data_IF_989335054769
#
_entry.id   IF_989335054769
#
_cell.length_a   1.000
_cell.length_b   1.000
_cell.length_c   1.000
_cell.angle_alpha   90.00
_cell.angle_beta   90.00
_cell.angle_gamma   90.00
#
_symmetry.space_group_name_H-M   'P 1'
#
loop_
_entity.id
_entity.type
_entity.pdbx_description
1 polymer ?
#
# COMPACT_ATOMS: atom_id res chain seq x y z
N UNK A 1 -25.48 -2.61 17.17
CA UNK A 1 -23.76 -3.04 17.80
C UNK A 1 -22.77 -1.63 18.18
N UNK A 2 -22.29 -1.80 19.13
CA UNK A 2 -21.64 -0.21 19.67
C UNK A 2 -20.52 -0.21 18.08
N UNK A 3 -20.07 0.51 18.14
CA UNK A 3 -18.84 0.56 16.99
C UNK A 3 -17.57 -0.03 18.06
N UNK A 4 -16.28 -0.70 17.06
CA UNK A 4 -15.65 -1.50 18.04
C UNK A 4 -14.71 -0.41 18.27
N UNK A 5 -13.63 -0.20 19.70
CA UNK A 5 -13.57 0.39 20.38
C UNK A 5 -12.21 0.76 20.19
N UNK A 6 -11.78 0.38 19.00
CA UNK A 6 -10.31 0.91 18.03
C UNK A 6 -11.31 2.05 17.27
N UNK A 7 -12.49 2.54 16.39
CA UNK A 7 -12.80 3.24 15.78
C UNK A 7 -12.81 3.90 17.02
N UNK A 8 -13.68 3.84 17.72
CA UNK A 8 -13.75 4.97 19.10
C UNK A 8 -12.93 5.65 19.32
N UNK A 9 -11.80 5.28 19.99
CA UNK A 9 -10.51 5.43 20.12
C UNK A 9 -9.48 6.58 18.99
N UNK A 10 -9.93 6.34 18.07
CA UNK A 10 -9.36 7.30 16.68
C UNK A 10 -10.48 8.05 16.93
N UNK A 11 -11.35 8.32 16.33
CA UNK A 11 -12.34 9.54 15.91
C UNK A 11 -12.02 10.26 17.19
N UNK A 12 -11.99 9.62 18.56
CA UNK A 12 -12.08 10.53 19.75
C UNK A 12 -10.36 11.38 19.80
N UNK A 13 -9.50 10.80 19.48
CA UNK A 13 -8.12 11.81 19.35
C UNK A 13 -8.12 12.28 17.95
N UNK A 14 -8.91 12.08 16.81
CA UNK A 14 -8.87 13.18 16.16
C UNK A 14 -10.04 14.50 16.76
N UNK A 15 -11.04 14.54 17.01
CA UNK A 15 -11.69 15.60 17.81
C UNK A 15 -10.46 16.40 18.99
N UNK A 16 -9.69 15.74 18.91
CA UNK A 16 -8.77 16.53 19.94
C UNK A 16 -8.12 17.12 19.30
N UNK A 17 -7.28 16.52 17.80
CA UNK A 17 -6.36 17.15 17.29
C UNK A 17 -5.68 18.67 16.98
N UNK A 18 -4.87 18.91 17.65
CA UNK A 18 -4.29 20.51 16.67
C UNK A 18 -5.22 21.22 17.82
N UNK A 19 -6.08 20.95 19.17
CA UNK A 19 -6.37 21.85 19.73
C UNK A 19 -5.53 22.03 21.04
N UNK A 20 -5.10 23.41 21.10
CA UNK A 20 -4.46 23.36 22.75
C UNK A 20 -4.86 23.14 24.03
N UNK A 21 -6.21 23.31 23.69
CA UNK A 21 -7.04 22.70 25.10
C UNK A 21 -6.74 21.59 25.40
N UNK A 22 -6.35 20.43 24.49
CA UNK A 22 -6.18 19.04 24.69
C UNK A 22 -4.48 18.99 24.76
N UNK A 23 -3.64 19.66 25.08
CA UNK A 23 -2.37 19.72 25.12
C UNK A 23 -1.07 20.43 24.21
N UNK A 24 -0.24 20.82 24.43
CA UNK A 24 0.83 22.18 23.44
C UNK A 24 2.24 21.94 24.23
N UNK A 25 3.15 22.11 23.40
CA UNK A 25 4.18 22.50 23.35
C UNK A 25 4.52 23.89 23.16
N UNK A 26 5.27 24.85 24.04
CA UNK A 26 5.77 26.34 24.06
C UNK A 26 7.05 26.13 23.30
N UNK A 27 7.11 26.53 21.71
CA UNK A 27 8.49 26.61 21.09
C UNK A 27 9.06 28.07 21.74
N UNK A 28 10.17 28.35 21.99
CA UNK A 28 10.85 29.81 22.36
C UNK A 28 12.21 29.77 21.69
N UNK A 29 12.57 30.89 20.98
CA UNK A 29 13.72 31.29 19.84
C UNK A 29 14.63 31.82 21.24
N UNK A 30 15.76 30.85 21.68
CA UNK A 30 16.62 31.67 22.38
C UNK A 30 17.76 32.65 21.67
N UNK A 31 17.52 33.21 20.65
CA UNK A 31 18.25 34.04 19.80
C UNK A 31 17.09 35.54 19.90
N UNK A 32 15.48 35.28 19.88
CA UNK A 32 14.43 36.52 19.25
C UNK A 32 13.48 36.46 20.52
N UNK A 33 13.42 35.74 21.73
CA UNK A 33 12.38 35.03 22.48
C UNK A 33 11.22 35.80 22.15
N UNK A 34 10.93 35.22 20.69
CA UNK A 34 10.16 35.02 20.07
C UNK A 34 9.16 33.63 20.25
N UNK A 35 7.96 33.63 20.65
CA UNK A 35 7.12 32.23 21.06
C UNK A 35 6.04 31.60 19.87
N UNK A 36 6.01 30.32 20.23
CA UNK A 36 5.22 29.96 19.50
C UNK A 36 4.42 28.39 20.01
N UNK A 37 3.13 28.08 20.07
CA UNK A 37 2.58 27.41 20.54
C UNK A 37 1.96 26.32 19.62
N UNK A 38 2.45 25.01 19.65
CA UNK A 38 1.96 23.96 18.84
C UNK A 38 1.12 22.91 19.64
N UNK A 39 -0.10 22.67 19.17
CA UNK A 39 -0.91 21.59 19.76
C UNK A 39 -0.45 20.55 19.38
N UNK A 40 -0.90 19.40 19.91
CA UNK A 40 -0.49 18.07 20.24
C UNK A 40 -1.14 17.33 19.02
N UNK A 41 -1.07 17.06 18.04
CA UNK A 41 -1.45 15.53 17.03
C UNK A 41 -2.17 14.50 17.58
N UNK A 42 -3.11 13.83 16.57
CA UNK A 42 -3.17 12.68 16.77
C UNK A 42 -2.61 11.38 16.76
N UNK A 43 -1.63 11.88 15.79
CA UNK A 43 -0.53 10.82 15.44
C UNK A 43 -1.22 9.52 14.93
N UNK A 44 -2.43 9.59 14.49
CA UNK A 44 -3.42 8.29 13.86
C UNK A 44 -3.36 8.60 12.08
N UNK A 45 -3.92 7.11 11.65
CA UNK A 45 -4.27 6.97 10.47
C UNK A 45 -5.31 6.83 9.26
N UNK A 46 -6.12 7.05 10.24
CA UNK A 46 -7.55 6.97 9.15
C UNK A 46 -7.97 7.72 8.87
N UNK A 47 -8.52 9.11 9.69
CA UNK A 47 -9.45 10.37 9.56
C UNK A 47 -8.81 11.36 9.33
N UNK A 48 -7.83 11.55 10.01
CA UNK A 48 -7.20 13.33 10.51
C UNK A 48 -6.63 13.42 9.09
N UNK A 49 -6.71 14.66 8.20
CA UNK A 49 -6.06 14.86 7.10
C UNK A 49 -4.66 15.85 7.55
N UNK A 50 -4.61 16.75 8.51
CA UNK A 50 -3.43 17.27 8.99
C UNK A 50 -1.91 16.49 9.52
N UNK A 51 -2.75 15.12 10.48
CA UNK A 51 -1.76 13.90 10.16
C UNK A 51 -1.55 12.87 8.93
N UNK A 52 -2.32 13.23 8.28
CA UNK A 52 -2.15 11.86 6.94
C UNK A 52 -1.29 12.86 6.47
N UNK A 53 -1.59 14.03 5.65
CA UNK A 53 -0.60 14.76 5.26
C UNK A 53 0.71 15.14 5.60
N UNK A 54 0.87 15.27 7.27
CA UNK A 54 2.64 14.84 7.78
C UNK A 54 3.33 13.74 7.35
N UNK A 55 2.58 12.76 7.53
CA UNK A 55 3.08 11.66 7.85
C UNK A 55 3.39 10.82 5.81
N UNK A 56 2.16 11.53 5.37
CA UNK A 56 2.61 11.34 3.62
C UNK A 56 4.18 11.85 3.58
N UNK A 57 4.58 13.33 3.97
CA UNK A 57 5.42 14.16 3.65
C UNK A 57 7.05 13.26 4.09
N UNK A 58 6.59 13.34 5.63
CA UNK A 58 7.64 12.45 6.18
C UNK A 58 7.88 11.05 5.45
N UNK A 59 7.14 10.55 5.29
CA UNK A 59 7.52 9.23 4.28
C UNK A 59 8.15 9.19 2.94
N UNK A 60 7.39 10.21 2.26
CA UNK A 60 8.32 11.10 0.72
C UNK A 60 9.85 11.30 1.34
N UNK A 61 9.89 12.30 2.01
CA UNK A 61 11.20 12.49 2.22
C UNK A 61 12.49 11.45 2.50
N UNK A 62 12.28 10.19 3.34
CA UNK A 62 12.78 9.17 3.66
C UNK A 62 12.86 8.15 2.68
N UNK A 63 11.78 8.15 1.83
CA UNK A 63 11.64 7.38 0.41
C UNK A 63 12.77 8.18 -0.40
N UNK A 64 12.73 9.17 -0.67
CA UNK A 64 13.62 9.91 -1.60
C UNK A 64 15.31 9.81 -0.75
N UNK A 65 15.31 10.44 0.28
CA UNK A 65 16.67 10.86 0.85
C UNK A 65 17.42 9.45 0.60
N UNK A 66 16.51 8.27 1.26
CA UNK A 66 17.23 6.80 2.00
C UNK A 66 16.92 5.70 1.05
N UNK A 67 15.96 5.48 0.26
CA UNK A 67 15.51 4.33 -0.28
C UNK A 67 15.36 4.12 -1.43
N UNK A 68 14.71 5.21 -2.48
CA UNK A 68 14.44 5.14 -3.77
C UNK A 68 15.84 5.76 -4.53
N UNK A 69 16.28 4.71 -5.48
CA UNK A 69 17.88 4.81 -6.55
C UNK A 69 17.09 6.23 -7.69
N UNK A 70 18.28 6.65 -7.87
CA UNK A 70 17.29 7.74 -8.79
C UNK A 70 16.88 6.71 -10.38
N UNK A 71 15.71 6.60 -10.57
CA UNK A 71 15.98 5.55 -11.26
C UNK A 71 14.13 6.25 -11.86
N UNK A 72 13.88 5.51 -13.35
CA UNK A 72 12.29 5.75 -13.98
C UNK A 72 11.00 5.00 -13.17
N UNK A 73 10.14 5.64 -12.77
CA UNK A 73 9.15 5.01 -11.87
C UNK A 73 7.96 4.64 -12.65
N UNK A 74 7.22 3.91 -11.93
CA UNK A 74 5.51 3.54 -12.87
C UNK A 74 4.56 4.01 -11.44
N UNK A 75 3.60 4.61 -11.80
CA UNK A 75 2.67 4.50 -10.70
C UNK A 75 1.51 3.27 -11.06
N UNK A 76 1.39 2.09 -10.66
CA UNK A 76 -0.11 0.99 -10.47
C UNK A 76 -0.57 0.85 -9.53
N UNK A 77 -1.97 1.13 -9.69
CA UNK A 77 -3.04 1.24 -9.23
C UNK A 77 -3.94 -0.28 -9.27
N UNK A 78 -4.08 -1.31 -8.39
CA UNK A 78 -4.25 -2.38 -8.15
C UNK A 78 -5.82 -2.17 -7.52
N UNK A 79 -6.60 -2.41 -7.92
CA UNK A 79 -8.11 -2.56 -7.43
C UNK A 79 -8.81 -3.63 -7.52
N UNK A 80 -9.37 -3.94 -6.29
CA UNK A 80 -10.05 -5.47 -6.58
C UNK A 80 -11.61 -5.16 -6.87
N UNK A 81 -12.35 -6.33 -7.15
CA UNK A 81 -13.54 -7.00 -7.51
C UNK A 81 -14.82 -6.73 -5.97
N UNK A 82 -16.04 -6.01 -6.06
CA UNK A 82 -16.70 -5.58 -5.14
C UNK A 82 -16.62 -6.89 -3.70
N UNK A 83 -16.94 -7.83 -4.48
CA UNK A 83 -17.05 -8.97 -3.69
C UNK A 83 -16.14 -9.71 -2.87
N UNK A 84 -14.53 -9.28 -3.15
CA UNK A 84 -13.33 -9.77 -2.58
C UNK A 84 -13.17 -8.64 -1.30
N UNK A 85 -13.79 -6.93 -2.06
CA UNK A 85 -13.29 -6.02 -0.62
C UNK A 85 -13.55 -6.20 0.58
N UNK A 86 -14.73 -7.17 1.03
CA UNK A 86 -14.95 -7.08 2.21
C UNK A 86 -13.79 -8.40 2.89
N UNK A 87 -13.69 -9.89 2.29
CA UNK A 87 -12.28 -10.48 2.47
C UNK A 87 -11.28 -10.20 2.98
N UNK A 88 -10.87 -8.93 2.44
CA UNK A 88 -9.63 -8.63 2.47
C UNK A 88 -9.34 -7.55 3.43
N UNK A 89 -10.95 -6.95 3.54
CA UNK A 89 -10.90 -6.21 4.85
C UNK A 89 -10.94 -6.89 6.41
N UNK A 90 -11.64 -7.95 6.22
CA UNK A 90 -12.12 -8.79 7.59
C UNK A 90 -10.55 -9.54 7.77
N UNK A 91 -9.86 -9.65 6.90
CA UNK A 91 -8.56 -10.59 7.01
C UNK A 91 -7.29 -9.96 6.25
N UNK A 92 -6.78 -9.58 7.56
CA UNK A 92 -5.17 -9.33 6.77
C UNK A 92 -4.50 -10.55 6.47
N UNK A 93 -4.39 -11.29 6.75
CA UNK A 93 -3.83 -12.53 6.23
C UNK A 93 -4.14 -13.32 5.05
N UNK A 94 -5.14 -12.62 4.12
CA UNK A 94 -5.75 -13.18 2.73
C UNK A 94 -5.45 -12.17 2.31
N UNK A 95 -5.27 -10.58 2.82
CA UNK A 95 -5.36 -9.33 1.65
C UNK A 95 -3.44 -9.52 1.84
N UNK A 96 -2.61 -10.21 2.69
CA UNK A 96 -1.25 -9.92 2.40
C UNK A 96 -1.11 -11.25 1.62
N UNK A 97 -1.72 -12.22 1.43
CA UNK A 97 -1.29 -13.10 0.89
C UNK A 97 -2.17 -12.40 -0.82
N UNK A 98 -2.57 -12.10 -1.44
CA UNK A 98 -3.23 -10.84 -2.37
C UNK A 98 -2.23 -10.06 -2.54
N UNK A 99 -1.83 -9.50 -1.46
CA UNK A 99 -0.81 -8.35 -2.03
C UNK A 99 0.54 -9.17 -2.36
N UNK A 100 1.07 -10.12 -2.21
CA UNK A 100 2.07 -11.07 -2.36
C UNK A 100 2.06 -11.16 -3.82
N UNK A 101 0.70 -11.63 -3.70
CA UNK A 101 0.20 -12.54 -5.34
C UNK A 101 0.58 -10.80 -6.27
N UNK A 102 0.00 -10.06 -5.85
CA UNK A 102 -0.30 -8.92 -6.93
C UNK A 102 1.93 -8.04 -7.41
N UNK A 103 2.41 -8.00 -6.46
CA UNK A 103 3.78 -7.25 -6.03
C UNK A 103 4.48 -8.35 -6.91
N UNK A 104 4.58 -9.83 -6.89
CA UNK A 104 5.20 -10.89 -7.24
C UNK A 104 5.02 -10.91 -8.69
N UNK A 105 3.54 -10.85 -9.13
CA UNK A 105 2.92 -10.72 -10.81
C UNK A 105 4.11 -9.47 -11.21
N UNK A 106 3.88 -8.42 -10.70
CA UNK A 106 4.24 -7.38 -11.18
C UNK A 106 5.95 -7.35 -11.22
N UNK A 107 6.28 -7.65 -10.79
CA UNK A 107 7.99 -7.80 -10.58
C UNK A 107 8.72 -8.66 -11.49
N UNK A 108 7.62 -10.27 -11.75
CA UNK A 108 8.12 -10.76 -12.72
C UNK A 108 7.96 -10.44 -14.04
N UNK A 109 6.96 -9.36 -14.48
CA UNK A 109 6.81 -9.24 -16.09
C UNK A 109 8.09 -8.26 -15.97
N UNK A 110 8.79 -7.43 -14.99
CA UNK A 110 9.95 -6.46 -15.79
C UNK A 110 10.91 -7.22 -15.79
N UNK A 111 11.23 -8.21 -15.00
CA UNK A 111 12.52 -9.10 -14.84
C UNK A 111 12.48 -10.33 -16.36
N UNK A 112 11.35 -10.42 -16.50
CA UNK A 112 10.65 -11.47 -17.70
C UNK A 112 11.16 -10.55 -18.79
N UNK A 113 10.51 -9.56 -18.94
CA UNK A 113 10.94 -7.93 -19.89
C UNK A 113 12.88 -8.01 -20.42
N UNK A 114 13.10 -8.09 -19.54
CA UNK A 114 14.80 -7.74 -18.97
C UNK A 114 15.45 -8.59 -19.51
N UNK A 115 15.39 -10.48 -19.46
CA UNK A 115 15.48 -11.39 -19.98
C UNK A 115 15.21 -11.37 -21.18
N UNK A 116 14.31 -11.96 -21.67
CA UNK A 116 13.84 -11.12 -23.26
C UNK A 116 14.90 -10.34 -24.17
N UNK A 117 15.73 -9.55 -23.97
CA UNK A 117 16.81 -8.48 -24.15
C UNK A 117 18.22 -8.57 -23.62
N UNK A 118 18.08 -10.23 -23.20
CA UNK A 118 19.63 -10.66 -22.94
C UNK A 118 19.91 -9.75 -21.57
N UNK A 119 19.40 -9.55 -20.58
CA UNK A 119 20.25 -8.43 -18.96
C UNK A 119 19.95 -9.72 -18.40
N UNK A 120 21.10 -10.56 -18.07
CA UNK A 120 21.63 -11.00 -16.70
C UNK A 120 20.74 -11.10 -15.28
N UNK A 121 20.33 -11.57 -14.79
CA UNK A 121 20.16 -11.44 -13.26
C UNK A 121 19.47 -9.95 -13.02
N UNK A 122 18.28 -10.01 -13.69
CA UNK A 122 17.41 -8.74 -12.76
C UNK A 122 16.88 -8.77 -12.04
N UNK A 123 16.82 -7.58 -11.44
CA UNK A 123 16.13 -7.10 -9.98
C UNK A 123 15.18 -6.22 -10.36
N UNK A 124 13.89 -6.13 -10.50
CA UNK A 124 12.91 -5.50 -9.95
C UNK A 124 12.49 -4.88 -8.83
N UNK A 125 11.62 -3.84 -8.32
CA UNK A 125 11.76 -3.40 -7.53
C UNK A 125 10.45 -2.35 -6.72
N UNK A 126 9.70 -2.01 -6.15
CA UNK A 126 8.69 -1.52 -5.65
C UNK A 126 8.32 -1.11 -4.55
N UNK A 127 7.46 0.19 -3.83
CA UNK A 127 7.30 0.74 -2.72
C UNK A 127 5.88 0.50 -3.19
N UNK A 128 5.01 -0.02 -2.03
CA UNK A 128 3.25 -0.40 -2.14
C UNK A 128 2.69 0.27 -1.09
N UNK A 129 2.08 0.89 -1.12
CA UNK A 129 0.78 1.75 0.30
C UNK A 129 -0.53 1.31 -0.49
N UNK A 130 -1.30 0.50 0.68
CA UNK A 130 -2.38 -0.11 1.23
C UNK A 130 -3.45 1.12 1.44
N UNK A 131 -4.76 1.56 0.17
CA UNK A 131 -5.62 2.59 0.77
C UNK A 131 -6.49 1.75 1.19
N UNK A 132 -7.52 2.08 1.81
CA UNK A 132 -8.61 1.17 2.31
C UNK A 132 -10.27 1.80 1.94
N UNK A 133 -10.07 2.60 2.23
CA UNK A 133 -11.44 3.81 1.64
C UNK A 133 -11.04 4.38 0.58
N UNK A 134 -12.47 4.47 -0.32
CA UNK A 134 -12.23 5.60 -1.37
C UNK A 134 -12.63 6.89 -1.02
N UNK A 135 -12.94 8.07 -1.98
CA UNK A 135 -12.99 9.50 -1.79
C UNK A 135 -14.37 9.98 -1.07
N UNK A 136 -15.22 8.79 -1.06
CA UNK A 136 -16.47 8.99 -0.15
C UNK A 136 -16.31 8.03 1.28
N UNK A 137 -15.27 7.79 1.43
CA UNK A 137 -15.11 6.83 2.32
C UNK A 137 -15.57 5.08 2.57
N UNK A 138 -16.21 5.47 1.54
CA UNK A 138 -16.56 4.25 1.38
C UNK A 138 -15.64 2.91 1.01
N UNK A 139 -15.99 1.44 1.64
CA UNK A 139 -14.65 0.42 1.53
C UNK A 139 -14.12 0.16 0.18
N UNK A 140 -12.91 0.89 0.19
CA UNK A 140 -12.07 0.49 -1.02
C UNK A 140 -10.71 -0.26 -0.97
N UNK A 141 -10.51 -1.12 -0.81
CA UNK A 141 -9.06 -1.85 -0.77
C UNK A 141 -8.82 -1.24 -1.77
N UNK A 142 -7.59 -1.37 -1.94
CA UNK A 142 -6.58 -0.91 -3.65
C UNK A 142 -5.29 -0.59 -3.07
N UNK A 143 -4.04 -0.68 -3.90
CA UNK A 143 -2.72 -0.72 -3.72
C UNK A 143 -2.10 -0.24 -4.50
N UNK A 144 -1.95 1.48 -4.01
CA UNK A 144 -0.81 2.03 -5.07
C UNK A 144 0.84 1.58 -4.89
N UNK A 145 1.18 1.68 -6.03
CA UNK A 145 2.67 0.47 -6.36
C UNK A 145 3.49 1.81 -6.97
N UNK A 146 4.63 1.91 -6.45
CA UNK A 146 5.42 2.82 -7.23
C UNK A 146 6.68 1.63 -7.50
N UNK A 147 6.32 1.21 -8.94
CA UNK A 147 7.31 0.20 -9.70
C UNK A 147 8.53 0.59 -9.97
N UNK A 148 9.63 0.17 -10.37
CA UNK A 148 10.90 0.43 -11.24
C UNK A 148 9.84 0.21 -12.43
N UNK A 149 10.12 1.51 -12.91
CA UNK A 149 9.59 0.93 -14.52
C UNK A 149 11.04 0.51 -15.82
N UNK A 150 11.85 -0.58 -15.43
CA UNK A 150 13.01 -1.09 -15.69
C UNK A 150 13.09 -1.94 -14.41
N UNK A 151 14.48 -2.86 -14.43
CA UNK A 151 15.20 -3.33 -13.65
C UNK A 151 16.95 -3.13 -13.12
N UNK A 152 17.19 -3.06 -12.35
CA UNK A 152 18.37 -3.21 -11.58
C UNK A 152 19.27 -4.37 -11.87
N UNK A 153 20.50 -4.40 -12.64
CA UNK A 153 21.58 -5.34 -12.70
C UNK A 153 22.57 -5.51 -11.84
N UNK A 154 23.30 -6.52 -11.61
CA UNK A 154 25.09 -5.88 -11.04
C UNK A 154 26.37 -5.97 -12.19
N UNK A 155 26.74 -5.01 -12.11
CA UNK A 155 28.17 -5.09 -12.79
C UNK A 155 28.97 -4.70 -12.41
N UNK A 156 30.25 -5.72 -11.88
CA UNK A 156 31.55 -5.42 -11.23
C UNK A 156 31.39 -5.07 -9.79
N UNK A 157 29.86 -5.87 -9.18
CA UNK A 157 29.34 -5.77 -7.59
C UNK A 157 28.61 -4.02 -7.42
N UNK A 158 28.71 -3.53 -8.80
CA UNK A 158 27.51 -2.28 -8.88
C UNK A 158 26.37 -2.43 -9.40
N UNK A 159 25.40 -1.96 -8.92
CA UNK A 159 24.17 -1.94 -8.95
C UNK A 159 23.94 -0.89 -10.42
N UNK A 160 23.32 -1.23 -11.48
CA UNK A 160 23.17 -0.52 -12.69
C UNK A 160 21.82 -0.45 -13.34
N UNK A 161 21.24 0.29 -13.21
CA UNK A 161 19.76 0.65 -13.77
C UNK A 161 19.40 0.17 -15.24
N UNK A 162 19.04 -0.32 -15.63
CA UNK A 162 18.35 -0.85 -17.15
C UNK A 162 17.35 -1.11 -17.80
N UNK A 163 16.48 -0.09 -18.78
CA UNK A 163 15.36 0.20 -19.20
C UNK A 163 15.31 -0.90 -19.80
N UNK A 164 14.24 -1.46 -20.12
CA UNK A 164 13.64 -2.55 -20.95
C UNK A 164 12.06 -2.11 -21.39
N UNK A 165 11.64 -2.85 -22.36
CA UNK A 165 10.41 -2.16 -23.25
C UNK A 165 9.34 -1.63 -22.58
N UNK A 166 8.41 -1.00 -22.88
CA UNK A 166 7.89 -0.02 -21.99
C UNK A 166 6.63 -1.21 -22.24
N UNK A 167 5.54 -0.95 -20.82
CA UNK A 167 4.49 -2.05 -21.00
C UNK A 167 3.37 -1.53 -21.47
N UNK A 168 2.80 -2.10 -22.29
CA UNK A 168 1.72 -1.46 -23.21
C UNK A 168 -0.02 -2.21 -22.25
N UNK A 169 -0.93 -2.07 -22.91
CA UNK A 169 -2.28 -1.86 -22.39
C UNK A 169 -2.05 -3.12 -22.20
N UNK A 170 -1.91 -3.99 -23.12
CA UNK A 170 -1.57 -5.66 -23.61
C UNK A 170 -1.01 -6.20 -22.46
N UNK A 171 0.18 -5.57 -21.83
CA UNK A 171 0.77 -6.19 -21.01
C UNK A 171 -0.13 -6.01 -19.58
N UNK A 172 -0.92 -4.88 -19.29
CA UNK A 172 -1.56 -4.34 -17.98
C UNK A 172 -2.65 -5.56 -18.50
N UNK A 173 -3.30 -5.82 -19.30
CA UNK A 173 -4.45 -6.50 -19.35
C UNK A 173 -4.21 -8.10 -18.67
N UNK A 174 -2.85 -8.40 -19.28
CA UNK A 174 -2.23 -9.57 -19.05
C UNK A 174 -1.98 -10.35 -17.88
N UNK A 175 -1.00 -8.83 -17.06
CA UNK A 175 -0.60 -8.79 -16.29
C UNK A 175 -2.01 -9.04 -14.97
N UNK A 176 -3.27 -8.22 -15.65
CA UNK A 176 -4.13 -8.43 -14.70
C UNK A 176 -4.53 -9.71 -14.31
N UNK A 177 -4.97 -10.30 -15.77
CA UNK A 177 -5.51 -11.56 -15.57
C UNK A 177 -5.00 -12.33 -14.94
N UNK A 178 -3.63 -12.58 -14.84
CA UNK A 178 -2.74 -13.71 -14.31
C UNK A 178 -2.51 -13.52 -13.02
N UNK A 179 -2.80 -12.28 -12.37
CA UNK A 179 -3.19 -11.66 -10.98
C UNK A 179 -4.34 -11.82 -10.72
N UNK A 180 -5.67 -12.15 -11.33
CA UNK A 180 -6.80 -12.39 -11.52
C UNK A 180 -6.93 -13.95 -11.13
N UNK A 181 -6.31 -14.94 -11.86
CA UNK A 181 -6.27 -16.54 -11.89
C UNK A 181 -5.83 -16.80 -10.36
N UNK A 182 -4.68 -16.56 -10.33
CA UNK A 182 -3.57 -16.88 -9.31
C UNK A 182 -4.58 -16.31 -7.68
N UNK A 183 -4.87 -15.18 -7.75
CA UNK A 183 -5.94 -14.96 -6.79
C UNK A 183 -7.28 -16.39 -6.39
N UNK A 184 -8.09 -15.82 -7.47
CA UNK A 184 -8.90 -17.34 -7.67
C UNK A 184 -8.35 -18.62 -7.44
N UNK A 185 -7.41 -19.16 -7.80
CA UNK A 185 -6.42 -19.93 -7.31
C UNK A 185 -6.44 -19.79 -5.74
N UNK A 186 -6.06 -19.33 -5.35
CA UNK A 186 -5.28 -18.77 -3.57
C UNK A 186 -6.95 -19.31 -2.87
N UNK A 187 -7.76 -18.81 -3.18
CA UNK A 187 -9.05 -18.55 -2.80
C UNK A 187 -9.89 -20.05 -2.61
N UNK A 188 -9.91 -20.50 -4.03
CA UNK A 188 -9.97 -22.44 -3.76
C UNK A 188 -9.19 -22.75 -2.96
N UNK A 189 -8.13 -23.03 -3.24
CA UNK A 189 -7.26 -23.70 -2.27
C UNK A 189 -6.99 -23.14 -0.97
N UNK A 190 -7.97 -22.06 0.01
CA UNK A 190 -8.44 -21.99 1.11
C UNK A 190 -9.95 -22.34 1.38
N UNK A 191 -10.58 -22.82 0.35
CA UNK A 191 -12.10 -23.03 0.64
C UNK A 191 -12.92 -22.33 0.52
N UNK A 192 -12.73 -20.99 -0.20
CA UNK A 192 -13.59 -19.68 0.05
C UNK A 192 -14.43 -19.50 -1.12
N UNK A 193 -13.82 -20.40 -2.42
CA UNK A 193 -14.86 -20.83 -3.51
C UNK A 193 -14.18 -22.10 -3.76
N UNK A 194 -15.36 -22.84 -4.79
CA UNK A 194 -15.71 -24.01 -5.08
C UNK A 194 -14.94 -24.33 -6.08
N UNK A 195 -14.84 -24.96 -7.18
CA UNK A 195 -14.53 -25.63 -8.27
C UNK A 195 -14.70 -24.61 -10.01
N UNK A 196 -16.20 -24.41 -9.34
CA UNK A 196 -16.85 -23.50 -10.62
C UNK A 196 -16.86 -22.00 -10.00
N UNK A 197 -16.24 -21.85 -9.19
CA UNK A 197 -15.77 -20.36 -8.57
C UNK A 197 -17.13 -19.38 -7.58
N UNK A 198 -18.26 -20.53 -7.59
CA UNK A 198 -18.91 -19.97 -6.36
C UNK A 198 -18.32 -19.67 -4.81
N UNK A 199 -19.13 -19.15 -4.30
CA UNK A 199 -18.99 -18.98 -2.72
C UNK A 199 -18.87 -20.24 -2.29
N UNK A 200 -18.17 -20.58 -1.08
CA UNK A 200 -18.20 -21.68 -0.25
C UNK A 200 -18.51 -21.48 1.49
N UNK A 201 -17.35 -20.35 1.43
CA UNK A 201 -17.25 -19.93 2.94
C UNK A 201 -16.61 -18.59 2.77
N UNK A 202 -17.04 -18.37 4.06
CA UNK A 202 -16.10 -17.03 4.27
C UNK A 202 -14.90 -17.23 5.06
N UNK A 203 -14.55 -16.20 4.89
CA UNK A 203 -12.94 -16.17 5.54
C UNK A 203 -12.83 -15.97 7.01
N UNK A 204 -11.86 -16.57 7.86
CA UNK A 204 -11.93 -16.01 9.12
C UNK A 204 -11.58 -14.62 9.34
N UNK A 205 -12.66 -13.97 10.28
CA UNK A 205 -12.62 -12.57 10.46
C UNK A 205 -11.54 -12.25 11.52
N UNK A 206 -10.40 -10.99 11.28
CA UNK A 206 -9.30 -11.24 12.20
C UNK A 206 -10.08 -10.53 13.75
N UNK A 207 -9.57 -11.14 14.55
CA UNK A 207 -9.76 -10.58 15.77
C UNK A 207 -10.35 -8.92 16.37
N UNK A 208 -9.79 -8.30 15.68
CA UNK A 208 -10.21 -7.12 15.99
C UNK A 208 -11.98 -6.91 15.12
N UNK A 209 -12.12 -7.43 14.39
CA UNK A 209 -13.74 -7.62 14.38
C UNK A 209 -14.63 -8.34 15.14
N UNK A 210 -13.99 -9.12 15.92
CA UNK A 210 -14.39 -10.27 16.68
C UNK A 210 -15.34 -9.63 17.81
N UNK A 211 -14.77 -8.62 18.91
CA UNK A 211 -15.74 -7.74 19.54
C UNK A 211 -16.12 -5.98 19.13
#
# INVERSE_FOLDING_TARGET
>A
MPLPQYIANEFEAFLKCGIAAHGFLRLSCAGCSQEKIVAFSCKKRGWCPSCCAKRQAEAALRLLDDILPLAPYRQMVLSFPFALRFWMQANKKLFSQIHRIALRAMHRHYEDAARRIGIKSPKSGSVSFTQRAGSALNLNPHLHVLMLDGVFTEISGKAHFRNVPRMTDDDVSRLAESISRKVIALLKRQGLLDKEGSLVAHPDVDPIFRD
#
